data_IF_848416377512
#
_entry.id   IF_848416377512
#
_cell.length_a   1.000
_cell.length_b   1.000
_cell.length_c   1.000
_cell.angle_alpha   90.00
_cell.angle_beta   90.00
_cell.angle_gamma   90.00
#
_symmetry.space_group_name_H-M   'P 1'
#
loop_
_entity.id
_entity.type
_entity.pdbx_description
1 polymer ?
#
# COMPACT_ATOMS: atom_id res chain seq x y z
N UNK A 1 7.29 52.00 52.47
CA UNK A 1 8.20 51.86 50.99
C UNK A 1 8.76 50.10 50.24
N UNK A 2 8.72 49.37 51.80
CA UNK A 2 9.49 48.41 51.52
C UNK A 2 8.70 47.13 51.40
N UNK A 3 6.96 47.13 51.56
CA UNK A 3 6.02 46.42 51.27
C UNK A 3 5.23 46.28 50.00
N UNK A 4 5.54 47.32 49.13
CA UNK A 4 5.27 47.45 47.87
C UNK A 4 5.95 46.70 46.65
N UNK A 5 7.60 47.30 47.50
CA UNK A 5 8.44 46.49 46.18
C UNK A 5 8.59 44.67 46.66
N UNK A 6 8.52 44.08 47.68
CA UNK A 6 8.40 43.02 48.14
C UNK A 6 7.22 42.31 46.96
N UNK A 7 5.58 42.59 47.53
CA UNK A 7 4.56 42.43 46.23
C UNK A 7 4.97 42.44 44.82
N UNK A 8 5.62 43.26 44.45
CA UNK A 8 5.93 43.53 42.84
C UNK A 8 6.67 42.48 42.41
N UNK A 9 8.01 42.39 43.33
CA UNK A 9 8.71 40.94 42.88
C UNK A 9 7.71 39.62 42.79
N UNK A 10 7.60 39.40 44.00
CA UNK A 10 6.66 38.03 44.06
C UNK A 10 5.49 38.07 42.98
N UNK A 11 4.57 38.66 42.40
CA UNK A 11 3.71 38.50 41.37
C UNK A 11 4.78 38.70 39.97
N UNK A 12 6.06 39.12 40.08
CA UNK A 12 6.50 38.91 38.50
C UNK A 12 7.36 37.85 38.19
N UNK A 13 7.80 37.16 40.08
CA UNK A 13 7.78 35.25 39.63
C UNK A 13 6.93 34.59 39.32
N UNK A 14 5.77 35.04 39.90
CA UNK A 14 4.52 34.45 39.86
C UNK A 14 4.18 34.00 38.19
N UNK A 15 4.27 35.27 37.76
CA UNK A 15 3.73 35.35 36.71
C UNK A 15 4.56 34.69 35.36
N UNK A 16 6.04 34.86 35.48
CA UNK A 16 7.18 34.23 34.88
C UNK A 16 6.87 32.54 35.08
N UNK A 17 7.01 31.96 36.35
CA UNK A 17 6.63 30.20 36.37
C UNK A 17 5.47 29.91 35.81
N UNK A 18 4.18 30.69 35.80
CA UNK A 18 3.41 30.29 35.04
C UNK A 18 3.60 30.25 33.58
N UNK A 19 4.31 31.53 32.42
CA UNK A 19 4.80 31.66 31.58
C UNK A 19 6.12 30.20 31.01
N UNK A 20 6.74 30.11 32.48
CA UNK A 20 7.67 28.40 31.88
C UNK A 20 6.74 27.22 32.13
N UNK A 21 5.60 27.56 32.97
CA UNK A 21 5.15 26.35 32.87
C UNK A 21 4.31 25.61 31.84
N UNK A 22 3.47 26.82 31.00
CA UNK A 22 2.71 26.75 30.20
C UNK A 22 3.18 26.90 28.70
N UNK A 23 4.51 27.10 28.56
CA UNK A 23 5.51 26.77 27.53
C UNK A 23 6.11 25.47 27.63
N UNK A 24 5.96 24.74 28.72
CA UNK A 24 6.95 23.72 28.87
C UNK A 24 5.76 22.82 28.15
N UNK A 25 4.43 22.88 29.18
CA UNK A 25 3.18 21.96 28.75
C UNK A 25 3.40 21.99 27.02
N UNK A 26 3.35 23.12 26.56
CA UNK A 26 2.58 23.51 25.15
C UNK A 26 4.01 22.65 24.69
N UNK A 27 5.45 22.71 24.98
CA UNK A 27 6.21 21.97 24.53
C UNK A 27 6.17 20.06 24.62
N UNK A 28 5.69 19.69 25.91
CA UNK A 28 5.46 18.97 25.73
C UNK A 28 4.19 18.17 24.79
N UNK A 29 3.42 18.86 24.58
CA UNK A 29 2.17 18.62 23.90
C UNK A 29 2.55 18.63 22.36
N UNK A 30 3.36 19.41 21.93
CA UNK A 30 4.31 19.48 20.61
C UNK A 30 5.33 18.39 20.20
N UNK A 31 5.72 17.54 21.18
CA UNK A 31 6.40 16.33 20.77
C UNK A 31 5.51 14.95 21.16
N UNK A 32 4.47 14.96 21.66
CA UNK A 32 3.57 14.44 21.08
C UNK A 32 3.43 13.98 19.51
N UNK A 33 4.18 13.67 18.89
CA UNK A 33 3.76 13.57 17.22
C UNK A 33 3.43 12.42 17.31
N UNK A 34 2.33 12.27 16.32
CA UNK A 34 1.51 11.12 15.63
C UNK A 34 2.07 10.06 15.39
N UNK A 35 2.58 9.36 15.99
CA UNK A 35 3.06 7.82 15.69
C UNK A 35 2.14 7.23 14.86
N UNK A 36 2.71 6.96 13.26
CA UNK A 36 1.72 6.28 12.64
C UNK A 36 1.23 4.87 12.86
N UNK A 37 0.17 4.59 13.37
CA UNK A 37 0.27 3.13 13.67
C UNK A 37 1.04 2.11 12.89
N UNK A 38 1.78 1.38 13.47
CA UNK A 38 2.36 0.53 12.93
C UNK A 38 1.04 -0.74 12.75
N UNK A 39 1.22 -1.06 11.31
CA UNK A 39 0.22 -2.40 10.91
C UNK A 39 1.26 -4.07 11.35
N UNK A 40 0.76 -4.72 11.95
CA UNK A 40 1.86 -5.95 12.32
C UNK A 40 1.89 -6.51 11.35
N UNK A 41 3.19 -7.05 10.74
CA UNK A 41 3.61 -7.62 9.68
C UNK A 41 4.40 -8.46 10.08
N UNK A 42 4.58 -10.08 8.77
CA UNK A 42 5.23 -10.56 9.43
C UNK A 42 5.91 -10.93 7.97
N UNK A 43 7.27 -11.08 8.09
CA UNK A 43 8.40 -10.81 6.65
C UNK A 43 8.17 -12.48 6.00
N UNK A 44 8.15 -12.85 5.07
CA UNK A 44 8.04 -13.91 4.46
C UNK A 44 9.43 -14.41 3.68
N UNK A 45 9.76 -12.93 2.99
CA UNK A 45 10.99 -12.59 1.81
C UNK A 45 11.22 -11.31 1.90
N UNK A 46 12.60 -10.87 2.50
CA UNK A 46 13.13 -9.94 2.43
C UNK A 46 14.36 -9.76 2.23
N UNK A 47 14.92 -8.92 1.21
CA UNK A 47 16.46 -8.92 0.67
C UNK A 47 16.08 -7.76 0.32
N UNK A 48 17.86 -7.05 0.15
CA UNK A 48 18.08 -5.52 0.48
C UNK A 48 17.24 -4.24 -0.19
N UNK A 49 16.73 -4.91 -0.92
CA UNK A 49 16.27 -4.02 -2.12
C UNK A 49 14.11 -4.21 -2.02
N UNK A 50 13.67 -5.85 -1.84
CA UNK A 50 12.40 -6.02 -2.08
C UNK A 50 11.96 -6.64 -0.57
N UNK A 51 10.51 -7.22 -0.41
CA UNK A 51 10.69 -7.95 0.14
C UNK A 51 8.73 -8.56 -0.27
N UNK A 52 8.28 -9.24 0.57
CA UNK A 52 7.06 -9.96 0.63
C UNK A 52 6.55 -10.51 2.10
N UNK A 53 5.56 -9.82 2.39
CA UNK A 53 5.21 -9.72 3.91
C UNK A 53 3.55 -10.01 4.39
N UNK A 54 3.11 -10.44 4.97
CA UNK A 54 1.71 -10.97 5.18
C UNK A 54 1.64 -9.58 6.33
N UNK A 55 0.34 -8.79 5.96
CA UNK A 55 0.10 -7.85 6.65
C UNK A 55 -1.47 -7.97 7.53
N UNK A 56 -1.36 -7.39 8.41
CA UNK A 56 -2.98 -7.46 8.99
C UNK A 56 -3.54 -6.10 8.30
N UNK A 57 -4.91 -6.90 8.10
CA UNK A 57 -5.70 -6.32 7.22
C UNK A 57 -5.79 -4.76 8.42
N UNK A 58 -5.75 -3.96 7.96
CA UNK A 58 -5.86 -2.76 8.52
C UNK A 58 -7.65 -2.16 8.92
N UNK A 59 -8.24 -2.57 8.08
CA UNK A 59 -9.96 -2.96 8.61
C UNK A 59 -10.04 -3.90 9.91
N UNK A 60 -9.23 -4.67 10.49
CA UNK A 60 -9.91 -5.28 11.62
C UNK A 60 -9.24 -4.69 12.56
N UNK A 61 -10.49 -4.47 12.94
CA UNK A 61 -10.79 -3.73 14.42
C UNK A 61 -10.63 -4.70 15.86
N UNK A 62 -10.33 -4.38 16.78
CA UNK A 62 -10.14 -5.60 17.41
C UNK A 62 -11.91 -5.97 17.91
N UNK A 63 -12.73 -5.02 17.85
CA UNK A 63 -14.37 -5.06 18.51
C UNK A 63 -14.73 -5.93 17.55
N UNK A 64 -14.37 -5.92 16.28
CA UNK A 64 -15.11 -6.75 15.19
C UNK A 64 -14.49 -7.90 14.77
N UNK A 65 -15.43 -8.52 13.92
CA UNK A 65 -15.18 -9.75 13.46
C UNK A 65 -13.44 -9.57 12.73
N UNK A 66 -12.22 -10.59 12.63
CA UNK A 66 -11.59 -10.31 11.94
C UNK A 66 -12.38 -10.76 9.81
N UNK A 67 -11.85 -9.58 9.01
CA UNK A 67 -12.16 -10.04 7.68
C UNK A 67 -11.88 -11.89 7.31
N UNK A 68 -12.45 -12.26 6.72
CA UNK A 68 -12.39 -13.57 6.47
C UNK A 68 -11.87 -13.53 5.23
N UNK A 69 -10.63 -13.58 4.90
CA UNK A 69 -9.87 -13.84 3.57
C UNK A 69 -9.86 -15.85 3.66
N UNK A 70 -10.01 -16.17 2.48
CA UNK A 70 -9.85 -17.79 2.35
C UNK A 70 -8.77 -17.91 2.04
N UNK A 71 -7.80 -17.88 3.53
CA UNK A 71 -6.74 -18.10 3.51
C UNK A 71 -6.35 -19.26 4.49
N UNK A 72 -5.17 -19.86 4.62
CA UNK A 72 -4.08 -20.32 3.54
C UNK A 72 -4.58 -20.81 1.75
N UNK A 73 -4.60 -20.08 1.43
CA UNK A 73 -4.28 -20.51 -0.19
C UNK A 73 -3.48 -21.06 -1.19
N UNK A 74 -3.82 -22.41 -1.22
CA UNK A 74 -2.91 -22.89 -1.86
C UNK A 74 -2.84 -23.00 -3.59
N UNK A 75 -1.73 -22.19 -3.97
CA UNK A 75 -1.64 -21.72 -5.56
C UNK A 75 -0.70 -22.37 -6.02
N UNK A 76 -0.29 -23.04 -6.83
CA UNK A 76 1.00 -23.55 -7.58
C UNK A 76 1.59 -22.28 -8.15
N UNK A 77 3.18 -22.50 -8.47
CA UNK A 77 4.35 -21.85 -8.93
C UNK A 77 3.52 -21.41 -10.48
N UNK A 78 2.71 -22.77 -10.79
CA UNK A 78 2.56 -22.62 -12.37
C UNK A 78 1.22 -21.09 -12.00
N UNK A 79 0.38 -21.32 -11.35
CA UNK A 79 -0.45 -20.69 -11.18
C UNK A 79 -0.47 -19.07 -10.82
N UNK A 80 0.62 -19.29 -10.06
CA UNK A 80 1.08 -17.88 -9.17
C UNK A 80 1.67 -17.13 -10.92
N UNK A 81 2.71 -17.93 -11.08
CA UNK A 81 3.32 -17.25 -12.41
C UNK A 81 2.15 -16.76 -13.79
N UNK A 82 1.19 -17.62 -13.85
CA UNK A 82 0.34 -17.72 -14.83
C UNK A 82 -0.61 -16.08 -14.39
N UNK A 83 -0.97 -15.88 -13.39
CA UNK A 83 -1.82 -14.80 -12.68
C UNK A 83 -0.78 -13.69 -12.93
N UNK A 84 0.51 -13.30 -12.51
CA UNK A 84 1.11 -12.02 -13.08
C UNK A 84 1.43 -11.81 -14.02
N UNK A 85 1.76 -12.95 -15.27
CA UNK A 85 2.13 -12.87 -16.23
C UNK A 85 0.99 -12.12 -17.26
N UNK A 86 -0.64 -12.41 -16.74
CA UNK A 86 -1.45 -11.74 -17.29
C UNK A 86 -2.09 -10.80 -16.38
N UNK A 87 -1.29 -9.88 -15.82
CA UNK A 87 -1.86 -8.74 -15.18
C UNK A 87 -1.15 -7.53 -16.53
N UNK A 88 -1.97 -6.84 -16.74
CA UNK A 88 -1.35 -6.02 -17.74
C UNK A 88 -2.02 -4.38 -17.03
N UNK A 89 -1.32 -3.24 -17.33
CA UNK A 89 -0.95 -1.70 -16.87
C UNK A 89 -1.68 -0.57 -18.47
N UNK A 90 -3.09 0.08 -17.89
CA UNK A 90 -2.99 1.39 -19.13
C UNK A 90 -2.93 2.67 -18.69
N UNK A 91 -1.79 3.16 -19.14
CA UNK A 91 -1.51 4.57 -18.35
C UNK A 91 -3.09 5.87 -18.87
N UNK A 92 -3.18 6.48 -18.10
CA UNK A 92 -4.19 7.65 -18.64
C UNK A 92 -3.42 8.68 -19.59
N UNK A 93 -4.33 8.29 -20.51
CA UNK A 93 -4.02 9.55 -21.46
C UNK A 93 -4.70 10.83 -21.66
N UNK A 94 -3.94 11.97 -21.35
CA UNK A 94 -5.24 13.05 -21.77
C UNK A 94 -6.22 13.16 -22.84
N UNK A 95 -7.11 14.09 -23.02
CA UNK A 95 -8.44 13.34 -23.63
C UNK A 95 -8.19 13.76 -25.04
N UNK A 96 -7.17 14.70 -25.47
CA UNK A 96 -7.25 14.93 -26.43
C UNK A 96 -5.66 14.13 -27.46
N UNK A 97 -5.06 13.36 -26.48
CA UNK A 97 -3.79 12.14 -27.13
C UNK A 97 -4.44 11.44 -27.36
N UNK A 98 -5.82 10.83 -26.32
CA UNK A 98 -6.79 9.69 -26.85
C UNK A 98 -7.42 10.01 -28.22
N UNK A 99 -7.57 11.21 -28.33
CA UNK A 99 -8.68 11.52 -30.00
C UNK A 99 -7.30 11.68 -30.66
N UNK A 100 -6.19 11.74 -30.91
CA UNK A 100 -5.33 12.08 -31.45
C UNK A 100 -4.58 10.50 -32.32
N UNK A 101 -4.57 9.88 -31.07
CA UNK A 101 -3.72 8.36 -31.19
C UNK A 101 -4.16 6.86 -30.87
N UNK A 102 -5.57 7.13 -29.97
CA UNK A 102 -6.49 6.08 -29.73
C UNK A 102 -5.81 6.13 -28.26
N UNK A 103 -6.40 4.86 -27.70
CA UNK A 103 -6.07 4.38 -26.07
C UNK A 103 -4.70 3.82 -26.33
N UNK A 104 -4.24 4.35 -24.69
CA UNK A 104 -2.83 3.94 -24.45
C UNK A 104 -2.57 2.15 -24.33
N UNK A 105 -1.48 1.69 -25.10
CA UNK A 105 -1.26 0.51 -25.38
C UNK A 105 -1.80 -0.28 -23.73
N UNK A 106 -1.87 -1.09 -23.80
CA UNK A 106 -1.51 -1.71 -22.23
C UNK A 106 0.01 -2.72 -21.97
N UNK A 107 0.54 -2.36 -21.14
CA UNK A 107 1.80 -3.23 -20.69
C UNK A 107 1.64 -4.38 -19.96
N UNK A 108 2.77 -5.43 -20.05
CA UNK A 108 2.67 -6.18 -18.96
C UNK A 108 3.24 -5.12 -17.68
N UNK A 109 2.31 -5.74 -16.23
CA UNK A 109 2.55 -5.09 -15.44
C UNK A 109 4.08 -5.67 -14.54
N UNK A 110 4.45 -6.71 -14.54
CA UNK A 110 5.80 -7.15 -14.08
C UNK A 110 6.59 -7.52 -15.74
N UNK A 111 7.97 -7.64 -15.10
CA UNK A 111 9.01 -8.03 -15.91
C UNK A 111 9.44 -9.23 -15.61
N UNK A 112 9.79 -9.92 -16.25
CA UNK A 112 10.42 -11.29 -16.09
C UNK A 112 11.43 -11.82 -15.32
N UNK A 113 12.31 -10.80 -14.24
CA UNK A 113 12.99 -10.94 -13.41
C UNK A 113 11.83 -10.76 -11.97
N UNK A 114 11.21 -9.88 -11.74
CA UNK A 114 10.12 -9.52 -11.07
C UNK A 114 9.46 -10.65 -10.89
N UNK A 115 8.71 -11.62 -11.65
CA UNK A 115 8.10 -12.35 -11.80
C UNK A 115 9.15 -13.59 -10.82
N UNK A 116 10.04 -14.22 -11.34
CA UNK A 116 10.88 -15.40 -11.15
C UNK A 116 11.25 -14.73 -9.51
N UNK A 117 11.44 -13.75 -9.31
CA UNK A 117 11.36 -12.67 -7.32
C UNK A 117 10.05 -13.14 -6.99
N UNK A 118 8.83 -12.89 -7.44
CA UNK A 118 7.29 -12.78 -6.81
C UNK A 118 6.87 -14.27 -6.45
N UNK A 119 7.17 -15.27 -8.23
CA UNK A 119 6.17 -16.06 -7.71
C UNK A 119 6.57 -17.40 -6.39
N UNK A 120 7.65 -17.59 -6.47
CA UNK A 120 8.02 -18.41 -5.23
C UNK A 120 7.67 -17.68 -3.95
N UNK A 121 8.12 -16.74 -3.46
CA UNK A 121 7.65 -15.88 -2.19
C UNK A 121 6.30 -15.83 -2.48
N UNK A 122 5.05 -15.69 -3.27
CA UNK A 122 3.82 -14.96 -3.11
C UNK A 122 3.49 -16.56 -2.93
N UNK A 123 3.77 -17.59 -3.54
CA UNK A 123 3.55 -19.07 -3.18
C UNK A 123 3.45 -19.66 -1.65
N UNK A 124 4.42 -19.21 -1.35
CA UNK A 124 4.67 -19.35 0.40
C UNK A 124 3.74 -18.37 1.30
N UNK A 125 3.77 -16.96 0.37
CA UNK A 125 3.20 -15.89 1.30
C UNK A 125 1.65 -16.45 1.04
N UNK A 126 1.02 -16.68 0.59
CA UNK A 126 -0.60 -17.43 0.15
C UNK A 126 -0.89 -18.43 1.39
N UNK A 127 0.04 -19.62 1.26
CA UNK A 127 0.32 -20.36 2.04
C UNK A 127 0.38 -20.44 3.56
N UNK A 128 1.47 -19.08 4.06
CA UNK A 128 1.51 -19.29 5.38
C UNK A 128 0.42 -17.59 6.20
N UNK A 129 -0.34 -16.73 4.81
CA UNK A 129 -1.34 -16.12 5.46
C UNK A 129 -2.68 -16.38 6.57
N UNK A 130 -3.01 -15.93 6.93
CA UNK A 130 -3.95 -16.07 7.82
C UNK A 130 -5.06 -15.18 7.29
N UNK A 131 -6.37 -15.70 7.70
CA UNK A 131 -7.52 -15.19 7.45
C UNK A 131 -7.83 -13.66 7.73
N UNK A 132 -7.16 -13.38 8.46
CA UNK A 132 -7.13 -11.56 8.95
C UNK A 132 -5.50 -11.06 8.01
N UNK A 133 -5.03 -11.48 7.21
CA UNK A 133 -3.66 -10.92 6.87
C UNK A 133 -4.27 -11.09 5.47
N UNK A 134 -3.38 -9.94 4.63
CA UNK A 134 -2.90 -9.67 3.15
C UNK A 134 -1.58 -9.76 2.81
N UNK A 135 -1.19 -9.96 1.65
CA UNK A 135 0.28 -10.42 1.25
C UNK A 135 -0.12 -9.52 0.65
N UNK A 136 1.15 -8.55 1.24
CA UNK A 136 2.16 -7.30 0.58
C UNK A 136 3.39 -7.64 -0.24
N UNK A 137 3.63 -6.88 -1.34
CA UNK A 137 5.00 -6.82 -2.00
C UNK A 137 5.79 -5.42 -2.11
N UNK A 138 6.67 -5.43 -2.61
CA UNK A 138 7.79 -4.24 -3.01
C UNK A 138 8.47 -4.64 -3.59
N UNK A 139 8.78 -4.21 -4.75
CA UNK A 139 9.75 -4.59 -5.43
C UNK A 139 10.68 -3.08 -5.62
N UNK A 140 11.94 -3.02 -5.61
CA UNK A 140 12.67 -1.74 -6.04
C UNK A 140 14.16 -1.96 -6.95
N UNK A 141 13.78 -1.40 -7.60
CA UNK A 141 15.29 -1.46 -8.95
C UNK A 141 15.89 -0.08 -8.59
N UNK A 142 17.41 0.50 -8.97
CA UNK A 142 18.06 1.33 -9.14
C UNK A 142 18.21 1.64 -10.62
N UNK A 143 17.32 2.92 -10.46
CA UNK A 143 17.60 3.71 -12.18
C UNK A 143 18.37 4.47 -12.13
N UNK A 144 19.13 5.30 -11.00
CA UNK A 144 20.31 6.12 -10.76
C UNK A 144 20.83 5.60 -9.27
N UNK A 145 22.33 6.69 -9.39
CA UNK A 145 22.55 6.42 -7.76
C UNK A 145 21.77 7.05 -6.63
N UNK A 146 20.67 8.00 -7.05
CA UNK A 146 20.26 8.57 -6.12
C UNK A 146 18.07 8.43 -7.02
N UNK A 147 18.14 7.74 -7.47
CA UNK A 147 16.81 7.60 -8.17
C UNK A 147 16.02 6.33 -7.80
N UNK A 148 14.99 5.32 -7.68
CA UNK A 148 14.46 4.06 -7.64
C UNK A 148 13.57 4.27 -8.79
N UNK A 149 13.15 3.35 -8.83
CA UNK A 149 11.75 2.59 -9.80
C UNK A 149 11.36 1.63 -8.53
N UNK A 150 9.94 1.95 -8.20
CA UNK A 150 9.12 0.39 -7.53
C UNK A 150 8.15 0.05 -7.91
N UNK A 151 7.84 -1.00 -7.55
CA UNK A 151 6.36 -1.61 -8.35
C UNK A 151 5.86 -2.55 -6.36
N UNK A 152 4.97 -2.18 -6.15
CA UNK A 152 4.27 -2.05 -5.05
C UNK A 152 3.10 -2.49 -5.06
N UNK A 153 2.15 -2.92 -3.95
CA UNK A 153 1.25 -3.54 -3.65
C UNK A 153 0.50 -4.76 -2.77
N UNK A 154 -0.55 -5.16 -3.28
CA UNK A 154 -0.74 -6.34 -2.44
C UNK A 154 -2.21 -7.36 -2.71
N UNK A 155 -2.26 -8.49 -1.66
CA UNK A 155 -3.20 -9.64 -2.89
C UNK A 155 -3.47 -10.49 -1.68
N UNK A 156 -4.86 -10.73 -1.55
CA UNK A 156 -5.62 -11.36 -1.02
C UNK A 156 -6.45 -12.40 -1.59
N UNK A 157 -7.02 -13.95 -1.42
CA UNK A 157 -8.26 -14.69 -1.77
C UNK A 157 -9.25 -14.43 -1.25
N UNK A 158 -10.79 -14.18 -1.43
CA UNK A 158 -11.73 -14.62 -0.86
C UNK A 158 -12.85 -15.50 -1.76
N UNK A 159 -12.97 -16.63 -1.49
CA UNK A 159 -13.40 -17.81 -1.62
C UNK A 159 -12.68 -18.11 -3.30
N UNK A 160 -13.65 -18.24 -4.65
CA UNK A 160 -12.93 -17.82 -5.79
C UNK A 160 -11.77 -16.74 -6.30
N UNK A 161 -12.50 -15.93 -5.07
CA UNK A 161 -11.28 -14.27 -6.29
C UNK A 161 -10.33 -13.76 -5.89
N UNK A 162 -9.68 -13.57 -7.08
CA UNK A 162 -8.05 -13.02 -6.36
C UNK A 162 -8.42 -11.80 -6.26
N UNK A 163 -7.86 -10.81 -5.08
CA UNK A 163 -8.40 -9.68 -5.27
C UNK A 163 -6.30 -8.86 -5.01
N UNK A 164 -6.34 -8.36 -6.40
CA UNK A 164 -4.98 -7.47 -6.55
C UNK A 164 -5.16 -6.36 -6.80
N UNK A 165 -3.78 -5.45 -5.54
CA UNK A 165 -4.33 -3.66 -5.34
C UNK A 165 -2.83 -3.91 -6.18
N UNK A 166 -2.45 -2.53 -6.81
CA UNK A 166 -1.70 -2.22 -7.17
C UNK A 166 -1.52 -0.42 -6.62
N UNK A 167 -0.36 -0.58 -5.36
CA UNK A 167 -0.25 0.72 -5.03
C UNK A 167 0.42 1.74 -5.85
N UNK A 168 1.76 1.00 -6.68
CA UNK A 168 2.95 1.76 -7.16
C UNK A 168 2.99 0.77 -8.31
N UNK A 169 2.95 1.50 -9.33
CA UNK A 169 3.55 0.75 -10.64
C UNK A 169 4.68 1.64 -11.56
N UNK A 170 6.17 1.30 -11.50
CA UNK A 170 7.12 1.50 -12.09
C UNK A 170 7.57 3.30 -11.73
N UNK A 171 6.81 3.76 -10.14
CA UNK A 171 7.26 4.99 -9.73
C UNK A 171 8.17 5.14 -9.47
N UNK A 172 8.97 6.29 -9.71
CA UNK A 172 10.14 6.68 -9.93
C UNK A 172 9.96 7.84 -8.29
N UNK A 173 11.51 7.33 -7.70
CA UNK A 173 11.41 8.38 -6.48
C UNK A 173 13.03 8.56 -6.24
N UNK A 174 13.23 10.00 -5.78
CA UNK A 174 14.46 10.34 -5.12
C UNK A 174 14.91 9.47 -4.06
N UNK A 175 16.55 8.84 -3.78
CA UNK A 175 16.33 9.34 -2.54
C UNK A 175 16.97 10.51 -1.90
N UNK A 176 16.08 11.19 -1.09
CA UNK A 176 16.12 12.43 -0.75
C UNK A 176 17.64 12.83 0.09
N UNK A 177 18.54 13.68 -0.78
CA UNK A 177 19.22 14.25 0.41
C UNK A 177 18.57 15.02 1.30
N UNK A 178 17.18 15.23 1.29
CA UNK A 178 16.11 16.10 1.90
C UNK A 178 14.96 15.57 2.39
N UNK A 179 14.45 14.40 3.47
CA UNK A 179 13.75 13.93 4.40
C UNK A 179 12.60 13.32 3.59
N UNK A 180 12.34 13.11 2.25
CA UNK A 180 11.06 12.41 1.88
C UNK A 180 11.15 11.18 1.35
N UNK A 181 11.66 9.97 2.67
CA UNK A 181 11.94 8.45 2.13
C UNK A 181 10.36 7.89 1.60
N UNK A 182 10.38 7.19 0.92
CA UNK A 182 9.75 6.70 0.66
C UNK A 182 8.94 5.36 2.01
N UNK A 183 7.56 5.34 2.52
CA UNK A 183 7.71 4.58 3.71
C UNK A 183 7.06 3.28 3.15
N UNK A 184 8.27 2.43 3.18
CA UNK A 184 7.97 1.01 2.86
C UNK A 184 6.87 0.25 3.89
N UNK A 185 6.53 0.96 5.01
CA UNK A 185 6.01 0.09 5.89
C UNK A 185 4.26 -0.39 4.73
N UNK A 186 3.95 0.37 4.21
CA UNK A 186 2.72 0.64 3.49
C UNK A 186 2.72 0.23 2.05
N UNK A 187 3.46 -0.74 1.32
CA UNK A 187 3.00 -0.79 0.02
C UNK A 187 2.36 -1.07 -0.91
N UNK A 188 1.11 -0.98 0.00
CA UNK A 188 -0.08 -0.78 -0.77
C UNK A 188 -0.34 0.68 -1.37
N UNK A 189 -0.17 2.00 -0.69
CA UNK A 189 -0.24 3.27 -0.38
C UNK A 189 0.50 3.51 -1.52
N UNK A 190 0.23 4.72 -2.23
CA UNK A 190 0.49 5.41 -4.01
C UNK A 190 1.28 6.67 -3.57
N UNK A 191 2.96 6.25 -3.77
CA UNK A 191 3.67 7.70 -3.92
C UNK A 191 2.89 9.07 -4.57
N UNK A 192 2.72 8.74 -5.66
CA UNK A 192 1.57 9.98 -6.52
C UNK A 192 0.17 9.38 -6.91
N UNK A 193 -0.05 10.71 -7.32
CA UNK A 193 -1.86 10.12 -7.73
C UNK A 193 -1.81 9.04 -9.08
N UNK A 194 -2.19 7.92 -8.62
CA UNK A 194 -2.61 6.89 -9.74
C UNK A 194 -2.98 7.13 -11.31
N UNK A 195 -1.68 7.47 -12.51
CA UNK A 195 -1.88 7.64 -13.82
C UNK A 195 -2.24 6.05 -14.21
N UNK A 196 -2.80 5.30 -13.87
CA UNK A 196 -3.11 3.98 -14.81
C UNK A 196 -4.43 3.09 -14.51
N UNK A 197 -4.93 2.34 -15.07
CA UNK A 197 -5.58 1.39 -14.69
C UNK A 197 -5.30 0.23 -14.78
N UNK A 198 -5.47 -0.54 -14.37
CA UNK A 198 -5.40 -2.25 -13.84
C UNK A 198 -6.17 -3.60 -14.67
N UNK A 199 -5.29 -4.47 -15.39
CA UNK A 199 -6.14 -5.30 -16.78
C UNK A 199 -5.66 -6.95 -15.96
N UNK A 200 -7.08 -7.80 -16.50
CA UNK A 200 -6.39 -8.77 -16.57
C UNK A 200 -6.04 -9.41 -18.30
N UNK A 201 -5.56 -10.20 -18.74
CA UNK A 201 -5.70 -10.62 -20.14
C UNK A 201 -6.39 -11.40 -20.44
N UNK A 202 -7.46 -12.15 -19.55
CA UNK A 202 -8.24 -12.57 -19.40
C UNK A 202 -9.70 -11.92 -18.93
N UNK A 203 -9.93 -11.10 -20.12
CA UNK A 203 -10.90 -10.44 -19.84
C UNK A 203 -12.73 -11.09 -18.89
N UNK A 204 -12.98 -12.07 -18.82
CA UNK A 204 -14.17 -13.20 -18.87
C UNK A 204 -13.87 -13.54 -17.74
N UNK A 205 -12.44 -13.15 -17.08
CA UNK A 205 -11.89 -14.02 -15.71
C UNK A 205 -12.00 -12.74 -14.47
N UNK A 206 -12.67 -11.29 -15.49
CA UNK A 206 -12.14 -10.26 -14.13
C UNK A 206 -13.05 -9.62 -13.96
N UNK A 207 -13.87 -9.55 -12.62
CA UNK A 207 -14.89 -9.12 -11.66
C UNK A 207 -14.72 -7.49 -11.79
N UNK A 208 -15.95 -7.33 -12.72
CA UNK A 208 -16.02 -6.00 -12.49
C UNK A 208 -16.86 -5.49 -11.45
N UNK A 209 -16.34 -4.95 -10.42
CA UNK A 209 -16.49 -4.27 -8.80
C UNK A 209 -17.88 -2.95 -9.65
N UNK A 210 -19.16 -3.16 -9.47
CA UNK A 210 -20.23 -2.08 -9.51
C UNK A 210 -19.43 -1.10 -8.96
N UNK A 211 -19.19 -0.35 -9.39
CA UNK A 211 -18.68 1.42 -8.71
C UNK A 211 -19.91 2.31 -8.05
N UNK A 212 -20.33 2.30 -6.96
CA UNK A 212 -21.48 2.50 -6.52
C UNK A 212 -21.46 4.19 -6.60
N UNK A 213 -21.88 4.96 -7.06
CA UNK A 213 -21.62 6.36 -7.25
C UNK A 213 -21.24 6.74 -5.62
N UNK A 214 -21.39 6.65 -4.48
CA UNK A 214 -20.81 6.97 -3.53
C UNK A 214 -19.41 6.44 -3.31
N UNK A 215 -19.01 5.64 -3.80
CA UNK A 215 -17.46 5.28 -3.79
C UNK A 215 -16.58 5.93 -4.97
N UNK A 216 -17.17 7.03 -5.94
CA UNK A 216 -16.66 7.58 -6.76
C UNK A 216 -16.55 9.15 -5.99
N UNK A 217 -17.74 9.61 -5.18
CA UNK A 217 -17.51 10.43 -4.37
C UNK A 217 -16.55 10.77 -3.02
N UNK A 218 -16.69 9.68 -2.60
CA UNK A 218 -15.37 9.35 -1.46
C UNK A 218 -14.01 8.77 -1.67
N UNK A 219 -14.00 8.72 -3.03
CA UNK A 219 -12.66 8.78 -3.96
C UNK A 219 -11.51 7.59 -3.19
N UNK A 220 -12.92 6.29 -2.81
CA UNK A 220 -12.37 4.98 -2.32
C UNK A 220 -12.29 4.09 -3.41
N UNK A 221 -12.14 4.58 -4.75
CA UNK A 221 -12.07 3.54 -5.79
C UNK A 221 -10.81 2.64 -5.51
N UNK A 222 -10.93 1.18 -4.71
CA UNK A 222 -9.65 0.82 -4.49
C UNK A 222 -9.21 0.15 -5.96
N UNK A 223 -8.16 0.60 -5.75
CA UNK A 223 -7.36 0.37 -6.96
C UNK A 223 -7.18 -1.24 -7.06
N UNK A 224 -8.48 -2.05 -7.18
CA UNK A 224 -8.07 -3.76 -6.76
C UNK A 224 -8.60 -3.94 -8.16
N UNK A 225 -8.33 -4.72 -8.69
CA UNK A 225 -8.42 -5.80 -9.56
C UNK A 225 -9.19 -7.40 -9.24
N UNK A 226 -9.86 -7.46 -9.33
CA UNK A 226 -10.48 -8.97 -8.91
C UNK A 226 -10.58 -9.45 -9.75
N UNK A 227 -10.39 -11.27 -9.88
CA UNK A 227 -9.74 -12.10 -11.24
C UNK A 227 -10.77 -13.35 -10.19
N UNK A 228 -11.61 -14.34 -11.10
CA UNK A 228 -12.30 -14.99 -10.91
C UNK A 228 -11.36 -16.79 -11.16
N UNK A 229 -10.66 -17.12 -10.02
CA UNK A 229 -9.39 -17.97 -10.46
C UNK A 229 -10.16 -18.90 -10.70
N UNK A 230 -11.55 -19.48 -10.79
CA UNK A 230 -12.25 -20.78 -11.10
C UNK A 230 -12.28 -20.79 -13.36
N UNK A 231 -12.36 -19.43 -13.21
CA UNK A 231 -12.28 -19.08 -15.05
C UNK A 231 -10.88 -19.13 -15.64
N UNK A 232 -10.18 -18.71 -14.77
CA UNK A 232 -8.49 -18.67 -15.12
C UNK A 232 -7.81 -19.89 -15.21
N UNK A 233 -8.68 -21.56 -13.90
CA UNK A 233 -8.20 -22.72 -13.76
C UNK A 233 -9.19 -23.31 -14.04
N UNK A 234 -9.66 -23.65 -14.96
CA UNK A 234 -11.09 -24.77 -15.05
C UNK A 234 -10.20 -25.78 -14.26
N UNK A 235 -11.80 -26.40 -13.45
CA UNK A 235 -10.92 -28.00 -13.21
C UNK A 235 -9.46 -27.96 -12.24
N UNK A 236 -9.46 -27.25 -11.17
CA UNK A 236 -8.24 -27.52 -10.40
C UNK A 236 -8.90 -26.89 -9.07
N UNK A 237 -8.61 -27.54 -8.34
CA UNK A 237 -8.41 -27.05 -6.95
C UNK A 237 -8.03 -25.95 -6.65
N UNK A 238 -8.29 -24.69 -5.63
CA UNK A 238 -7.64 -23.54 -5.28
C UNK A 238 -7.48 -23.41 -3.89
#
# INVERSE_FOLDING_TARGET
VRTVQEKEVTYRSKTLNFFLFAFALAAALAVSGCAIPQVPSRTVYEDPVNFVRLDLDANVLPEWPPGHFSHPANLSHEQVRRLLMGLTVQEHQASIQRWLSGDARRLPMFHDAEIAILVPQLVEALRLARENERVTYYLSQPQTSIKRIITSGGLYVMGTELHFILGNWQSVYGIPAYGMIYDRRYPMNPIVSKGFDLFFDLDQAMIRQRTSVWDWLLANSKDELVIDLAKVFPGQSI
#
